data_IF_386242977154
#
_entry.id   IF_386242977154
#
_cell.length_a   1.000
_cell.length_b   1.000
_cell.length_c   1.000
_cell.angle_alpha   90.00
_cell.angle_beta   90.00
_cell.angle_gamma   90.00
#
_symmetry.space_group_name_H-M   'P 1'
#
loop_
_entity.id
_entity.type
_entity.pdbx_description
1 polymer ?
#
# COMPACT_ATOMS: atom_id res chain seq x y z
N UNK A 1 -0.69 -24.35 38.25
CA UNK A 1 -2.12 -24.03 37.50
C UNK A 1 -2.54 -23.06 37.68
N UNK A 2 -2.91 -21.85 36.80
CA UNK A 2 -2.90 -21.18 36.64
C UNK A 2 -2.03 -19.58 36.61
N UNK A 3 -1.41 -18.87 35.69
CA UNK A 3 -2.31 -17.81 34.57
C UNK A 3 -1.50 -17.75 32.96
N UNK A 4 -2.57 -18.48 31.95
CA UNK A 4 -2.36 -17.83 30.86
C UNK A 4 -2.48 -16.71 30.63
N UNK A 5 -1.36 -15.61 30.78
CA UNK A 5 -1.66 -14.70 30.41
C UNK A 5 -0.70 -14.47 29.48
N UNK A 6 -2.23 -14.56 28.22
CA UNK A 6 -1.57 -13.71 26.77
C UNK A 6 -1.15 -12.81 26.47
N UNK A 7 -0.18 -12.17 26.36
CA UNK A 7 0.48 -11.29 26.24
C UNK A 7 0.11 -10.83 24.33
N UNK A 8 -0.67 -10.65 24.27
CA UNK A 8 -0.87 -9.94 23.18
C UNK A 8 -0.60 -8.10 23.05
N UNK A 9 1.24 -7.98 23.12
CA UNK A 9 1.55 -6.89 23.19
C UNK A 9 1.60 -6.50 21.63
N UNK A 10 0.65 -5.42 21.48
CA UNK A 10 0.36 -4.73 20.39
C UNK A 10 1.79 -5.01 19.65
N UNK A 11 1.69 -5.61 18.34
CA UNK A 11 2.58 -4.88 17.09
C UNK A 11 2.21 -3.38 16.42
N UNK A 12 2.40 -2.56 17.21
CA UNK A 12 2.66 -1.42 17.72
C UNK A 12 3.65 -1.04 16.75
N UNK A 13 3.48 -1.26 15.26
CA UNK A 13 4.32 -0.99 14.09
C UNK A 13 4.69 0.65 14.13
N UNK A 14 6.13 1.00 15.02
CA UNK A 14 6.46 2.20 14.83
C UNK A 14 6.44 2.63 13.93
N UNK A 15 5.39 3.26 12.66
CA UNK A 15 5.10 3.83 11.86
C UNK A 15 5.40 5.57 12.58
N UNK A 16 6.55 5.74 12.31
CA UNK A 16 7.08 7.15 12.51
C UNK A 16 5.72 8.28 11.99
N UNK A 17 6.16 9.57 12.71
CA UNK A 17 5.06 10.43 12.11
C UNK A 17 5.49 10.85 10.63
N UNK A 18 6.62 10.02 9.98
CA UNK A 18 6.91 10.24 8.47
C UNK A 18 6.17 9.67 8.01
N UNK A 19 4.97 7.96 8.45
CA UNK A 19 4.83 7.41 7.58
C UNK A 19 3.17 7.79 7.53
N UNK A 20 2.56 8.34 8.64
CA UNK A 20 1.53 8.85 8.36
C UNK A 20 0.86 9.10 7.19
N UNK A 21 1.37 9.68 6.14
CA UNK A 21 0.92 10.12 4.91
C UNK A 21 1.59 9.60 3.64
N UNK A 22 1.94 8.28 3.95
CA UNK A 22 2.70 7.64 2.72
C UNK A 22 1.70 6.93 1.87
N UNK A 23 0.92 6.04 2.54
CA UNK A 23 -0.29 5.34 1.84
C UNK A 23 -1.08 6.03 0.58
N UNK A 24 -1.57 7.36 1.00
CA UNK A 24 -2.36 7.76 -0.21
C UNK A 24 -1.48 9.02 -1.11
N UNK A 25 -0.03 9.00 -0.65
CA UNK A 25 0.23 9.38 -2.04
C UNK A 25 0.89 8.74 -2.88
N UNK A 26 1.21 7.66 -2.58
CA UNK A 26 1.74 6.31 -2.86
C UNK A 26 0.38 5.94 -4.12
N UNK A 27 -1.09 5.82 -3.45
CA UNK A 27 -1.63 5.36 -3.95
C UNK A 27 -2.11 6.50 -5.77
N UNK A 28 -2.22 7.68 -4.76
CA UNK A 28 -2.48 8.35 -5.57
C UNK A 28 -1.25 8.67 -7.02
N UNK A 29 0.15 8.26 -6.78
CA UNK A 29 1.32 8.55 -7.71
C UNK A 29 0.95 7.11 -8.81
N UNK A 30 0.19 6.20 -8.34
CA UNK A 30 0.26 4.95 -9.04
C UNK A 30 -1.28 5.14 -9.71
N UNK A 31 -2.35 5.97 -9.21
CA UNK A 31 -3.50 6.34 -9.99
C UNK A 31 -3.01 7.53 -11.31
N UNK A 32 -1.89 8.40 -11.17
CA UNK A 32 -1.55 9.33 -12.24
C UNK A 32 -0.72 8.32 -12.85
N UNK A 33 0.19 7.33 -12.70
CA UNK A 33 0.64 6.62 -13.72
C UNK A 33 -0.42 5.76 -14.32
N UNK A 34 -1.29 5.01 -14.12
CA UNK A 34 -2.05 4.61 -14.62
C UNK A 34 -2.89 5.36 -15.89
N UNK A 35 -3.41 6.77 -15.00
CA UNK A 35 -3.52 7.82 -16.19
C UNK A 35 -2.88 7.91 -17.25
N UNK A 36 -1.56 8.01 -17.09
CA UNK A 36 -0.58 8.64 -18.11
C UNK A 36 -0.35 7.25 -19.26
N UNK A 37 -0.52 6.22 -18.86
CA UNK A 37 -1.06 4.99 -19.75
C UNK A 37 -2.47 4.31 -20.54
N UNK A 38 -1.96 3.66 -21.64
CA UNK A 38 -3.45 3.20 -22.13
C UNK A 38 -4.09 2.66 -21.20
N UNK A 39 -5.06 2.51 -21.64
CA UNK A 39 -6.31 2.29 -20.37
C UNK A 39 -6.26 0.55 -21.11
N UNK A 40 -6.16 0.01 -22.07
CA UNK A 40 -5.96 -1.32 -22.68
C UNK A 40 -4.49 -1.73 -22.27
N UNK A 41 -3.78 -1.27 -22.00
CA UNK A 41 -2.63 -1.88 -21.45
C UNK A 41 -2.40 -3.08 -20.45
N UNK A 42 -2.07 -4.18 -20.92
CA UNK A 42 -1.66 -5.20 -19.85
C UNK A 42 -1.09 -4.93 -18.34
N UNK A 43 -0.58 -4.12 -18.27
CA UNK A 43 0.09 -3.80 -17.24
C UNK A 43 -0.58 -2.90 -16.42
N UNK A 44 -1.65 -1.78 -16.80
CA UNK A 44 -3.08 -1.04 -16.65
C UNK A 44 -3.84 -2.04 -16.39
N UNK A 45 -4.59 -2.77 -16.81
CA UNK A 45 -5.17 -3.76 -16.52
C UNK A 45 -5.13 -4.42 -15.20
N UNK A 46 -3.70 -5.20 -15.31
CA UNK A 46 -3.25 -5.46 -13.86
C UNK A 46 -3.39 -4.79 -12.84
N UNK A 47 -2.66 -3.80 -12.99
CA UNK A 47 -2.61 -2.81 -11.90
C UNK A 47 -3.81 -2.29 -11.11
N UNK A 48 -4.99 -2.15 -11.77
CA UNK A 48 -5.70 -1.18 -11.25
C UNK A 48 -6.70 -2.13 -10.30
N UNK A 49 -6.89 -3.26 -10.16
CA UNK A 49 -7.20 -3.81 -8.77
C UNK A 49 -6.36 -3.81 -7.84
N UNK A 50 -4.89 -3.97 -7.87
CA UNK A 50 -4.09 -3.89 -6.72
C UNK A 50 -4.20 -2.26 -6.08
N UNK A 51 -3.86 -1.58 -6.90
CA UNK A 51 -3.81 -0.40 -6.43
C UNK A 51 -5.37 -0.16 -5.82
N UNK A 52 -6.34 -0.50 -6.20
CA UNK A 52 -8.00 -0.39 -5.32
C UNK A 52 -8.00 -1.66 -4.38
N UNK A 53 -6.89 -2.34 -3.92
CA UNK A 53 -7.02 -3.22 -2.68
C UNK A 53 -6.03 -2.74 -2.34
N UNK A 54 -4.87 -1.93 -2.30
CA UNK A 54 -4.27 -0.87 -1.48
C UNK A 54 -4.82 0.30 -0.81
N UNK A 55 -5.52 0.71 -1.53
CA UNK A 55 -6.63 1.66 -1.10
C UNK A 55 -7.53 1.01 0.13
N UNK A 56 -8.41 -0.04 -0.27
CA UNK A 56 -8.86 -1.43 0.67
C UNK A 56 -8.41 -1.28 2.40
N UNK A 57 -6.68 -1.83 2.13
CA UNK A 57 -5.53 -1.63 2.85
C UNK A 57 -5.52 -0.33 4.10
N UNK A 58 -5.74 0.73 3.28
CA UNK A 58 -5.64 1.76 3.71
C UNK A 58 -6.78 1.98 4.38
N UNK A 59 -7.67 2.31 3.85
CA UNK A 59 -9.22 2.32 4.66
C UNK A 59 -9.66 1.64 5.97
N UNK A 60 -8.99 0.63 5.93
CA UNK A 60 -8.58 -0.97 6.98
C UNK A 60 -8.11 -0.78 8.07
N UNK A 61 -6.99 0.35 7.78
CA UNK A 61 -5.69 0.69 8.63
C UNK A 61 -4.44 -0.03 8.42
N UNK A 62 -4.48 -1.21 7.49
CA UNK A 62 -3.54 -2.04 7.47
C UNK A 62 -2.39 -1.09 6.53
N UNK A 63 -1.95 -0.40 6.80
CA UNK A 63 -0.86 0.43 6.29
C UNK A 63 0.59 -0.22 6.16
N UNK A 64 1.20 -1.23 6.52
CA UNK A 64 2.12 -2.04 5.93
C UNK A 64 1.66 -2.56 4.72
N UNK A 65 0.58 -3.54 4.84
CA UNK A 65 -0.17 -4.31 3.57
C UNK A 65 -0.03 -2.89 2.36
N UNK A 66 -1.18 -1.92 2.42
CA UNK A 66 -1.17 -1.58 1.95
C UNK A 66 -0.13 -0.43 0.80
N UNK A 67 0.80 -0.16 1.53
CA UNK A 67 2.31 0.42 0.69
C UNK A 67 2.82 -1.14 0.60
N UNK A 68 2.70 -2.36 0.78
CA UNK A 68 3.51 -3.12 -0.26
C UNK A 68 2.82 -3.34 -1.25
N UNK A 69 1.74 -3.54 -0.90
CA UNK A 69 0.05 -3.64 -2.39
C UNK A 69 0.84 -2.67 -3.26
N UNK A 70 0.88 -1.32 -2.89
CA UNK A 70 1.39 -0.07 -3.34
C UNK A 70 2.92 -0.25 -4.05
N UNK A 71 3.78 -1.24 -4.33
CA UNK A 71 4.78 -1.60 -4.41
C UNK A 71 5.18 -2.71 -5.30
N UNK A 72 4.02 -4.00 -5.46
CA UNK A 72 3.59 -5.07 -6.02
C UNK A 72 2.91 -3.90 -7.63
N UNK A 73 2.30 -3.22 -7.26
CA UNK A 73 1.25 -2.44 -8.50
C UNK A 73 2.63 -1.81 -9.02
N UNK A 74 3.46 -0.81 -8.45
CA UNK A 74 4.43 -0.27 -9.45
C UNK A 74 5.65 -0.92 -9.85
N UNK A 75 5.70 -2.41 -9.24
CA UNK A 75 6.42 -3.69 -10.20
C UNK A 75 5.52 -3.89 -11.78
N UNK A 76 4.61 -3.75 -11.58
CA UNK A 76 4.05 -4.35 -12.81
C UNK A 76 3.56 -3.27 -13.61
N UNK A 77 3.49 -2.45 -13.30
CA UNK A 77 3.64 -0.61 -13.65
C UNK A 77 4.40 -0.54 -14.53
N UNK A 78 5.91 -1.27 -13.84
CA UNK A 78 7.34 -0.40 -14.73
C UNK A 78 7.63 0.24 -13.80
N UNK A 79 6.94 1.73 -12.94
CA UNK A 79 6.68 2.92 -12.12
C UNK A 79 7.98 2.68 -10.83
N UNK A 80 8.51 3.93 -10.42
CA UNK A 80 9.22 4.17 -9.50
C UNK A 80 8.45 4.66 -8.91
N UNK A 81 8.13 4.17 -7.49
CA UNK A 81 7.63 5.13 -6.01
C UNK A 81 8.70 5.80 -5.54
N UNK A 82 7.66 7.17 -5.51
CA UNK A 82 8.41 8.32 -4.66
C UNK A 82 8.15 8.26 -3.05
N UNK A 83 8.76 6.89 -2.44
CA UNK A 83 8.42 6.91 -1.03
C UNK A 83 9.19 7.88 -0.14
N UNK A 84 8.49 8.31 1.32
CA UNK A 84 9.21 9.17 1.97
C UNK A 84 10.13 8.14 3.26
N UNK A 85 11.75 8.72 2.72
CA UNK A 85 12.61 8.02 3.72
C UNK A 85 12.27 8.28 4.89
#
# INVERSE_FOLDING_TARGET
>A
MKALVIAVAALAVLAGPAMAGQCPSLIKQLNEAVGKMKADDAKVTKAKPMIAEAQKLHDDKKHADSVKKCEEAAKVLGVKLEMKK
#
